data_IF_489090207563
#
_entry.id   IF_489090207563
#
_cell.length_a   1.000
_cell.length_b   1.000
_cell.length_c   1.000
_cell.angle_alpha   90.00
_cell.angle_beta   90.00
_cell.angle_gamma   90.00
#
_symmetry.space_group_name_H-M   'P 1'
#
loop_
_entity.id
_entity.type
_entity.pdbx_description
1 polymer ?
#
# COMPACT_ATOMS: atom_id res chain seq x y z
N UNK A 1 -0.44 -16.65 3.25
CA UNK A 1 1.13 -15.88 2.80
C UNK A 1 0.85 -16.02 1.02
N UNK A 2 2.28 -14.56 0.45
CA UNK A 2 2.07 -14.99 -0.40
C UNK A 2 1.88 -16.82 -1.25
N UNK A 3 1.42 -16.65 -2.38
CA UNK A 3 1.53 -18.30 -2.71
C UNK A 3 1.12 -19.16 -1.74
N UNK A 4 -0.59 -18.57 -1.31
CA UNK A 4 -1.35 -19.57 -0.46
C UNK A 4 -2.49 -19.64 -1.03
N UNK A 5 -3.57 -20.49 -0.85
CA UNK A 5 -4.68 -20.11 -1.49
C UNK A 5 -6.00 -19.37 -0.37
N UNK A 6 -7.07 -18.63 -0.88
CA UNK A 6 -7.92 -18.58 0.15
C UNK A 6 -8.65 -19.35 0.82
N UNK A 7 -9.01 -19.43 2.01
CA UNK A 7 -9.62 -20.47 2.93
C UNK A 7 -10.79 -19.72 3.17
N UNK A 8 -11.73 -20.90 3.12
CA UNK A 8 -13.56 -20.56 3.42
C UNK A 8 -14.17 -21.16 4.13
N UNK A 9 -13.64 -20.59 5.56
CA UNK A 9 -14.66 -21.26 6.63
C UNK A 9 -15.89 -21.33 7.17
N UNK A 10 -17.20 -21.96 6.95
CA UNK A 10 -18.30 -21.88 6.95
C UNK A 10 -18.81 -22.89 8.02
N UNK A 11 -19.89 -22.67 8.52
CA UNK A 11 -20.96 -23.55 8.95
C UNK A 11 -21.32 -24.83 8.24
N UNK A 12 -21.39 -26.41 8.45
CA UNK A 12 -21.52 -27.05 7.74
C UNK A 12 -23.36 -26.64 6.93
N UNK A 13 -24.04 -26.43 7.97
CA UNK A 13 -25.42 -26.43 7.81
C UNK A 13 -25.83 -24.68 6.64
N UNK A 14 -24.90 -24.14 6.07
CA UNK A 14 -25.19 -23.31 5.12
C UNK A 14 -24.74 -24.11 3.53
N UNK A 15 -24.20 -25.32 3.39
CA UNK A 15 -24.15 -25.88 2.37
C UNK A 15 -25.36 -26.67 1.80
N UNK A 16 -26.63 -26.23 1.42
CA UNK A 16 -27.50 -27.01 1.38
C UNK A 16 -28.11 -26.74 -0.43
N UNK A 17 -26.90 -26.30 -0.92
CA UNK A 17 -26.37 -26.36 -2.37
C UNK A 17 -26.57 -28.29 -2.55
N UNK A 18 -27.12 -28.30 -4.01
CA UNK A 18 -27.24 -29.72 -5.11
C UNK A 18 -26.15 -29.55 -5.95
N UNK A 19 -25.17 -28.19 -6.40
CA UNK A 19 -24.57 -28.13 -7.12
C UNK A 19 -23.99 -27.41 -6.64
N UNK A 20 -22.30 -27.97 -6.37
CA UNK A 20 -21.16 -26.97 -6.10
C UNK A 20 -21.16 -25.91 -6.78
N UNK A 21 -20.59 -24.18 -6.31
CA UNK A 21 -20.01 -22.93 -6.76
C UNK A 21 -19.10 -23.39 -8.27
N UNK A 22 -18.21 -24.09 -7.68
CA UNK A 22 -17.35 -24.69 -9.07
C UNK A 22 -17.48 -26.22 -9.45
N UNK A 23 -18.22 -26.46 -10.28
CA UNK A 23 -18.21 -27.92 -10.92
C UNK A 23 -17.13 -28.25 -12.12
N UNK A 24 -16.76 -29.41 -11.00
CA UNK A 24 -15.40 -29.75 -12.14
C UNK A 24 -15.44 -31.33 -12.19
N UNK A 25 -14.04 -31.96 -12.65
CA UNK A 25 -13.26 -32.85 -12.18
C UNK A 25 -13.07 -32.60 -10.93
N UNK A 26 -13.04 -33.98 -10.00
CA UNK A 26 -13.14 -34.15 -8.46
C UNK A 26 -14.03 -34.02 -7.76
N UNK A 27 -14.60 -33.09 -8.14
CA UNK A 27 -16.33 -32.84 -7.33
C UNK A 27 -17.34 -34.03 -7.28
N UNK A 28 -17.21 -34.76 -8.35
CA UNK A 28 -18.42 -35.76 -9.01
C UNK A 28 -18.14 -37.16 -8.37
N UNK A 29 -18.98 -37.85 -7.60
CA UNK A 29 -19.07 -38.97 -7.58
C UNK A 29 -19.11 -39.96 -8.77
N UNK A 30 -20.25 -39.77 -9.71
CA UNK A 30 -20.54 -40.38 -11.01
C UNK A 30 -20.95 -39.23 -12.06
N UNK A 31 -20.61 -39.60 -13.65
CA UNK A 31 -20.62 -38.73 -14.06
C UNK A 31 -21.18 -39.27 -15.63
N UNK A 32 -22.58 -39.19 -16.53
CA UNK A 32 -22.49 -39.74 -17.85
C UNK A 32 -23.12 -38.86 -18.73
N UNK A 33 -23.96 -39.00 -19.76
CA UNK A 33 -23.96 -38.11 -21.27
C UNK A 33 -25.32 -37.58 -20.40
N UNK A 34 -26.61 -38.38 -19.52
CA UNK A 34 -27.78 -37.98 -18.79
C UNK A 34 -27.74 -37.61 -17.63
N UNK A 35 -26.86 -37.73 -16.38
CA UNK A 35 -26.69 -37.67 -15.45
C UNK A 35 -25.81 -37.37 -14.55
N UNK A 36 -25.43 -36.92 -13.48
CA UNK A 36 -23.83 -36.51 -12.45
C UNK A 36 -24.92 -36.87 -11.14
N UNK A 37 -23.77 -37.67 -10.35
CA UNK A 37 -23.82 -37.15 -8.53
C UNK A 37 -22.62 -36.51 -8.06
N UNK A 38 -22.96 -35.74 -7.19
CA UNK A 38 -21.66 -34.36 -6.47
C UNK A 38 -21.42 -35.56 -5.39
N UNK A 39 -19.94 -35.21 -4.71
CA UNK A 39 -19.73 -35.93 -3.95
C UNK A 39 -20.52 -35.19 -2.50
N UNK A 40 -20.91 -36.38 -1.51
CA UNK A 40 -21.28 -35.77 -0.02
C UNK A 40 -20.42 -34.89 0.68
N UNK A 41 -18.92 -35.48 0.43
CA UNK A 41 -17.93 -34.88 1.21
C UNK A 41 -18.12 -33.30 1.10
N UNK A 42 -18.26 -32.01 1.60
CA UNK A 42 -18.24 -30.55 0.84
C UNK A 42 -17.39 -29.97 0.39
N UNK A 43 -15.81 -30.47 1.50
CA UNK A 43 -14.60 -30.17 0.96
C UNK A 43 -14.22 -30.03 -0.45
N UNK A 44 -13.99 -31.96 -0.48
CA UNK A 44 -13.62 -31.98 -2.22
C UNK A 44 -15.31 -31.18 -3.31
N UNK A 45 -16.02 -31.52 -2.38
CA UNK A 45 -17.43 -31.01 -3.79
C UNK A 45 -17.11 -29.52 -4.00
N UNK A 46 -16.92 -28.34 -3.74
CA UNK A 46 -16.51 -27.45 -3.59
C UNK A 46 -15.13 -27.05 -4.16
N UNK A 47 -14.15 -27.81 -4.41
CA UNK A 47 -12.38 -27.66 -4.55
C UNK A 47 -12.60 -28.23 -6.30
N UNK A 48 -13.35 -27.55 -7.29
CA UNK A 48 -13.59 -28.19 -8.28
C UNK A 48 -12.15 -27.82 -9.37
N UNK A 49 -11.62 -29.28 -9.79
CA UNK A 49 -10.50 -28.86 -10.07
C UNK A 49 -9.03 -29.65 -9.82
N UNK A 50 -8.52 -29.56 -10.23
CA UNK A 50 -6.90 -30.01 -9.61
C UNK A 50 -6.92 -28.98 -8.15
N UNK A 51 -6.82 -29.23 -7.14
CA UNK A 51 -6.22 -28.25 -5.48
C UNK A 51 -5.30 -27.87 -5.68
N UNK A 52 -4.86 -26.68 -5.07
CA UNK A 52 -3.85 -25.61 -4.95
C UNK A 52 -2.94 -26.44 -3.85
N UNK A 53 -2.63 -27.71 -4.72
CA UNK A 53 -1.84 -28.48 -3.28
C UNK A 53 -0.59 -27.86 -2.89
N UNK A 54 0.24 -27.54 -3.13
CA UNK A 54 1.49 -26.52 -2.60
C UNK A 54 1.43 -25.68 -2.17
N UNK A 55 0.49 -24.41 -2.56
CA UNK A 55 -0.04 -23.49 -2.00
C UNK A 55 -0.46 -24.25 -0.21
N UNK A 56 -1.83 -25.19 -0.53
CA UNK A 56 -2.48 -25.71 0.60
C UNK A 56 -0.80 -26.15 1.92
N UNK A 57 0.00 -27.04 1.15
CA UNK A 57 1.23 -27.23 1.85
C UNK A 57 1.20 -25.85 2.69
N UNK A 58 1.71 -24.74 2.16
CA UNK A 58 2.13 -23.66 2.66
C UNK A 58 1.37 -22.87 3.13
N UNK A 59 -0.19 -23.00 3.35
CA UNK A 59 -0.56 -22.48 3.91
C UNK A 59 -0.63 -23.03 5.49
N UNK A 60 -0.49 -23.90 5.59
CA UNK A 60 -0.27 -24.93 6.65
C UNK A 60 1.00 -24.89 7.28
N UNK A 61 1.94 -24.74 7.13
CA UNK A 61 3.06 -24.34 7.02
C UNK A 61 2.84 -22.71 7.88
N UNK A 62 2.55 -21.94 7.11
CA UNK A 62 2.15 -20.93 7.77
C UNK A 62 1.39 -20.62 8.97
N UNK A 63 0.18 -21.18 9.50
CA UNK A 63 -0.21 -21.82 10.58
C UNK A 63 0.45 -22.48 11.70
N UNK A 64 1.17 -23.41 11.34
CA UNK A 64 2.43 -24.20 12.35
C UNK A 64 3.28 -22.61 12.46
N UNK A 65 3.72 -21.63 11.77
CA UNK A 65 4.60 -20.62 12.14
C UNK A 65 4.15 -19.67 13.28
N UNK A 66 2.91 -19.46 12.35
CA UNK A 66 2.06 -17.98 13.61
C UNK A 66 1.73 -18.98 14.90
N UNK A 67 1.36 -20.38 15.00
CA UNK A 67 1.41 -21.10 16.34
C UNK A 67 2.64 -21.25 17.05
N UNK A 68 3.93 -21.56 16.61
CA UNK A 68 4.84 -20.80 17.28
C UNK A 68 5.59 -20.22 17.55
N UNK A 69 5.17 -19.20 16.84
CA UNK A 69 5.09 -17.73 17.79
C UNK A 69 4.39 -17.37 18.54
N UNK A 70 2.84 -17.72 18.52
CA UNK A 70 2.32 -17.27 20.04
C UNK A 70 1.49 -16.33 19.16
N UNK A 71 0.12 -16.26 19.32
CA UNK A 71 -0.98 -15.52 18.62
C UNK A 71 -0.92 -14.38 19.89
N UNK A 72 -0.76 -14.59 21.17
CA UNK A 72 -0.64 -13.59 22.25
C UNK A 72 0.62 -12.74 21.96
N UNK A 73 1.81 -13.30 21.92
CA UNK A 73 3.02 -12.57 21.94
C UNK A 73 2.47 -11.59 20.36
N UNK A 74 2.17 -12.64 19.12
CA UNK A 74 2.31 -11.74 18.09
C UNK A 74 1.24 -10.47 17.96
N UNK A 75 0.26 -10.55 18.84
CA UNK A 75 -0.72 -9.15 19.18
C UNK A 75 -0.13 -8.64 20.29
N UNK A 76 0.64 -8.43 21.39
CA UNK A 76 1.45 -7.72 22.15
C UNK A 76 2.34 -6.98 21.24
N UNK A 77 3.11 -7.31 20.11
CA UNK A 77 4.58 -7.02 20.04
C UNK A 77 3.00 -5.94 18.81
N UNK A 78 2.48 -6.24 18.45
CA UNK A 78 1.71 -5.44 17.23
C UNK A 78 0.80 -4.08 17.91
N UNK A 79 0.13 -4.60 19.04
CA UNK A 79 -0.49 -3.52 19.97
C UNK A 79 0.62 -2.38 20.60
N UNK A 80 2.08 -2.53 21.08
CA UNK A 80 3.37 -1.80 21.55
C UNK A 80 3.36 -0.74 20.23
N UNK A 81 3.65 -1.39 18.98
CA UNK A 81 3.85 -0.65 18.03
C UNK A 81 2.91 0.41 17.75
N UNK A 82 1.79 -0.21 17.04
CA UNK A 82 0.42 0.98 16.46
C UNK A 82 0.33 1.91 17.79
N UNK A 83 0.25 1.64 18.72
CA UNK A 83 0.23 2.76 20.49
C UNK A 83 1.48 3.68 20.11
N UNK A 84 2.79 3.67 19.91
CA UNK A 84 3.54 3.99 19.42
C UNK A 84 3.85 5.04 18.84
N UNK A 85 3.48 4.26 17.52
CA UNK A 85 3.05 5.20 16.22
C UNK A 85 1.69 6.33 16.46
N UNK A 86 0.81 5.85 16.66
CA UNK A 86 -0.34 6.67 16.85
C UNK A 86 0.26 7.86 17.95
N UNK A 87 0.70 7.71 18.99
CA UNK A 87 1.06 8.43 20.25
C UNK A 87 2.35 9.70 19.38
N UNK A 88 3.49 9.26 18.51
CA UNK A 88 4.01 9.93 18.28
C UNK A 88 3.69 10.73 17.05
N UNK A 89 2.93 9.93 15.85
CA UNK A 89 2.37 11.11 15.21
C UNK A 89 1.45 11.74 15.19
N UNK A 90 -0.02 11.61 16.39
CA UNK A 90 -0.52 12.77 16.74
C UNK A 90 -0.50 13.75 17.73
N UNK A 91 1.50 13.98 18.06
CA UNK A 91 1.67 14.87 18.50
C UNK A 91 2.76 15.90 17.19
N UNK A 92 3.00 15.02 16.35
CA UNK A 92 3.37 15.71 14.80
C UNK A 92 2.01 17.13 14.62
N UNK A 93 1.72 18.25 14.47
CA UNK A 93 0.77 19.29 13.95
C UNK A 93 0.12 19.25 12.49
N UNK A 94 1.60 18.35 11.58
CA UNK A 94 1.68 17.91 10.10
C UNK A 94 0.88 16.82 9.70
N UNK A 95 0.52 15.90 10.99
CA UNK A 95 -0.20 14.37 10.54
C UNK A 95 -1.22 14.55 10.96
N UNK A 96 -2.24 14.03 10.08
CA UNK A 96 -3.55 13.48 10.35
C UNK A 96 -3.82 12.23 9.73
N UNK A 97 -3.54 11.22 11.44
CA UNK A 97 -4.12 9.58 11.48
C UNK A 97 -5.39 9.89 11.87
N UNK A 98 -5.91 8.88 10.50
CA UNK A 98 -7.41 8.37 10.04
C UNK A 98 -8.01 7.20 10.96
N UNK A 99 -9.20 7.53 10.80
CA UNK A 99 -10.24 6.02 11.30
C UNK A 99 -10.16 6.71 13.43
N UNK A 100 -10.81 5.33 14.06
CA UNK A 100 -10.90 6.11 15.44
C UNK A 100 -9.80 5.78 16.02
N UNK A 101 -8.73 6.30 17.00
CA UNK A 101 -7.88 6.05 17.62
C UNK A 101 -7.56 5.25 19.22
N UNK A 102 -8.88 5.22 19.63
CA UNK A 102 -9.59 4.33 20.82
C UNK A 102 -10.00 2.69 20.64
N UNK A 103 -10.69 2.57 19.19
CA UNK A 103 -10.77 1.57 18.90
C UNK A 103 -9.50 -0.05 18.65
N UNK A 104 -10.00 -0.74 19.09
CA UNK A 104 -9.09 -2.64 18.81
C UNK A 104 -8.61 -2.37 17.49
N UNK A 105 -7.51 -1.83 17.08
CA UNK A 105 -6.69 -2.14 15.27
C UNK A 105 -5.84 -2.91 15.16
N UNK A 106 -5.86 -3.52 14.02
CA UNK A 106 -4.61 -4.14 13.67
C UNK A 106 -3.25 -3.01 13.69
N UNK A 107 -2.28 -3.82 13.70
CA UNK A 107 -1.20 -2.70 12.99
C UNK A 107 -0.43 -1.94 12.05
N UNK A 108 -1.77 -1.30 11.77
CA UNK A 108 -1.76 -0.66 10.55
C UNK A 108 -2.29 0.81 10.89
N UNK A 109 -1.99 1.50 10.21
CA UNK A 109 -2.11 2.94 10.08
C UNK A 109 -2.42 3.91 9.33
N UNK A 110 -3.77 4.65 9.15
CA UNK A 110 -3.66 5.44 7.82
C UNK A 110 -3.39 6.78 8.40
N UNK A 111 -3.05 7.38 7.20
CA UNK A 111 -2.49 9.23 7.27
C UNK A 111 -2.56 9.78 6.34
N UNK A 112 -2.96 11.27 6.58
CA UNK A 112 -2.61 12.22 5.14
C UNK A 112 -1.46 13.40 6.29
N UNK A 113 -0.87 13.67 5.16
CA UNK A 113 0.50 14.98 5.73
C UNK A 113 -0.02 16.10 5.43
N UNK A 114 -0.41 17.16 6.07
CA UNK A 114 -0.90 18.34 5.94
C UNK A 114 -0.68 19.25 5.61
N UNK A 115 -0.40 20.15 4.32
CA UNK A 115 -0.21 21.29 3.68
C UNK A 115 -0.94 22.23 3.49
N UNK A 116 -0.39 23.61 4.07
CA UNK A 116 -0.91 25.07 4.58
C UNK A 116 -2.40 24.48 4.94
N UNK A 117 -3.41 25.76 4.97
CA UNK A 117 -4.10 25.70 6.18
C UNK A 117 -5.35 24.50 5.29
N UNK A 118 -5.69 24.23 4.15
CA UNK A 118 -6.39 23.84 3.64
C UNK A 118 -6.47 22.21 2.69
N UNK A 119 -5.06 22.09 2.78
CA UNK A 119 -4.13 20.98 1.54
C UNK A 119 -4.17 19.93 2.07
N UNK A 120 -3.37 18.90 1.36
CA UNK A 120 -2.68 17.67 2.09
C UNK A 120 -1.31 17.41 0.77
N UNK A 121 -0.34 16.66 0.94
CA UNK A 121 0.58 16.19 0.25
C UNK A 121 -0.31 15.33 -0.29
N UNK A 122 -0.37 14.66 -1.95
CA UNK A 122 -0.88 14.07 -2.24
C UNK A 122 0.02 12.59 -1.98
N UNK A 123 -1.12 11.68 -1.74
CA UNK A 123 -0.45 10.35 -0.79
C UNK A 123 0.14 9.75 -1.67
N UNK A 124 0.28 9.54 -2.78
CA UNK A 124 1.46 8.71 -4.14
C UNK A 124 2.52 9.64 -3.96
N UNK A 125 2.56 11.18 -3.52
CA UNK A 125 4.08 12.01 -3.36
C UNK A 125 4.59 11.70 -2.13
N UNK A 126 3.47 11.25 -1.42
CA UNK A 126 4.55 10.74 0.36
C UNK A 126 5.03 9.12 0.35
N UNK A 127 4.25 8.62 -0.50
CA UNK A 127 4.52 7.20 -1.03
C UNK A 127 5.67 7.38 -1.98
N UNK A 128 6.08 8.12 -2.56
CA UNK A 128 6.97 8.29 -3.29
C UNK A 128 8.37 8.52 -2.61
N UNK A 129 8.20 9.25 -2.18
CA UNK A 129 9.29 10.12 -1.12
C UNK A 129 9.56 8.71 0.31
N UNK A 130 8.34 8.35 0.72
CA UNK A 130 9.00 6.72 1.75
C UNK A 130 10.13 5.85 1.09
N UNK A 131 9.34 5.64 -0.45
CA UNK A 131 10.03 4.87 -1.41
C UNK A 131 11.72 5.25 -1.16
N UNK A 132 11.85 6.53 -1.75
CA UNK A 132 13.20 6.86 -2.86
C UNK A 132 14.11 7.60 -1.88
N UNK A 133 14.24 7.75 -0.61
CA UNK A 133 14.91 8.62 0.20
C UNK A 133 14.98 7.44 1.27
N UNK A 134 14.20 6.40 2.08
CA UNK A 134 14.06 5.90 3.00
C UNK A 134 14.05 4.13 2.82
N UNK A 135 13.70 3.75 1.26
CA UNK A 135 13.57 2.23 1.09
C UNK A 135 12.13 1.87 1.38
N UNK A 136 11.45 2.13 2.17
CA UNK A 136 10.28 2.28 3.16
C UNK A 136 8.57 1.84 2.02
N UNK A 137 8.42 0.46 1.81
CA UNK A 137 7.22 0.42 0.91
C UNK A 137 6.06 0.81 1.62
N UNK A 138 5.19 1.60 1.43
CA UNK A 138 4.02 2.03 1.75
C UNK A 138 3.06 1.78 0.73
N UNK A 139 2.07 2.28 0.91
CA UNK A 139 0.59 2.41 -0.04
C UNK A 139 -0.04 3.48 0.53
N UNK A 140 -0.53 4.10 -1.23
CA UNK A 140 -1.29 5.05 -1.04
C UNK A 140 -2.65 4.69 -2.00
N UNK A 141 -3.70 5.60 -1.79
CA UNK A 141 -4.95 5.73 -2.27
C UNK A 141 -6.24 5.04 -1.09
N UNK A 142 -7.19 4.88 -1.52
CA UNK A 142 -8.66 4.32 -0.85
C UNK A 142 -8.74 2.83 -0.22
N UNK A 143 -7.59 2.40 -0.18
CA UNK A 143 -7.49 1.15 0.32
C UNK A 143 -8.61 -0.09 -0.17
N UNK A 144 -9.22 0.04 -1.06
CA UNK A 144 -10.44 -0.45 -1.66
C UNK A 144 -11.83 -0.31 -0.37
N UNK A 145 -11.74 0.90 -0.21
CA UNK A 145 -12.65 1.06 0.79
C UNK A 145 -13.52 2.05 0.50
N UNK A 146 -13.50 2.52 -0.72
CA UNK A 146 -14.26 3.79 -1.20
C UNK A 146 -15.33 4.18 -1.17
N UNK A 147 -16.77 3.89 -0.08
CA UNK A 147 -17.08 4.42 0.02
C UNK A 147 -17.40 4.40 1.88
N UNK A 148 -15.90 4.05 2.36
CA UNK A 148 -15.42 4.62 3.77
C UNK A 148 -14.71 5.86 3.29
N UNK A 149 -14.01 5.70 2.66
CA UNK A 149 -12.94 6.72 2.05
C UNK A 149 -13.85 8.33 1.95
N UNK A 150 -14.86 8.24 0.97
CA UNK A 150 -15.89 9.31 0.99
C UNK A 150 -16.19 9.53 2.34
N UNK A 151 -16.39 8.85 3.44
CA UNK A 151 -16.89 9.49 5.07
C UNK A 151 -15.94 9.93 5.62
N UNK A 152 -14.60 8.96 5.69
CA UNK A 152 -13.37 9.70 6.30
C UNK A 152 -12.94 11.10 5.21
N UNK A 153 -13.18 11.30 4.48
CA UNK A 153 -12.41 12.91 3.40
C UNK A 153 -13.65 13.88 3.00
N UNK A 154 -14.78 13.27 3.81
CA UNK A 154 -15.94 14.79 4.02
C UNK A 154 -16.59 14.83 2.26
N UNK A 155 -15.93 13.75 1.55
CA UNK A 155 -16.66 13.53 0.00
C UNK A 155 -18.32 13.51 0.07
N UNK A 156 -19.42 14.08 -0.36
CA UNK A 156 -20.27 13.99 -0.78
C UNK A 156 -20.93 12.99 -2.24
N UNK A 157 -22.24 13.00 -2.01
CA UNK A 157 -22.25 12.43 -3.24
C UNK A 157 -22.17 13.05 -4.54
N UNK A 158 -21.84 14.65 -4.73
CA UNK A 158 -22.06 15.36 -5.71
C UNK A 158 -20.18 15.52 -6.14
N UNK A 159 -19.37 16.00 -5.31
CA UNK A 159 -18.09 16.02 -5.48
C UNK A 159 -17.74 14.36 -5.93
N UNK A 160 -18.43 13.39 -5.47
CA UNK A 160 -17.89 11.64 -5.94
C UNK A 160 -18.16 11.63 -7.40
N UNK A 161 -19.44 12.07 -7.99
CA UNK A 161 -19.42 12.35 -9.41
C UNK A 161 -18.92 12.73 -10.16
N UNK A 162 -18.29 13.66 -9.57
CA UNK A 162 -17.11 14.92 -10.13
C UNK A 162 -15.80 14.28 -10.15
N UNK A 163 -15.22 13.23 -8.96
CA UNK A 163 -14.26 12.97 -8.90
C UNK A 163 -14.27 11.19 -10.68
N UNK A 164 -15.84 10.28 -10.72
CA UNK A 164 -15.99 9.84 -11.21
C UNK A 164 -16.12 9.94 -12.73
N UNK A 165 -15.95 11.31 -13.43
CA UNK A 165 -16.16 12.29 -13.94
C UNK A 165 -14.78 12.43 -14.77
N UNK A 166 -13.71 12.61 -13.32
CA UNK A 166 -12.21 13.05 -14.11
C UNK A 166 -11.63 11.77 -14.44
N UNK A 167 -11.77 10.54 -13.18
CA UNK A 167 -11.54 9.33 -13.63
C UNK A 167 -11.75 8.81 -14.63
N UNK A 168 -12.95 9.15 -15.29
CA UNK A 168 -13.81 8.34 -16.74
C UNK A 168 -12.90 8.72 -17.64
N UNK A 169 -12.21 9.88 -17.88
CA UNK A 169 -11.43 10.28 -18.82
C UNK A 169 -9.72 10.22 -18.57
N UNK A 170 -9.81 9.45 -17.82
CA UNK A 170 -8.23 8.56 -17.58
C UNK A 170 -7.27 9.40 -16.99
N UNK A 171 -8.04 10.52 -15.86
CA UNK A 171 -7.22 11.52 -15.02
C UNK A 171 -7.38 10.44 -13.34
N UNK A 172 -6.32 9.19 -13.21
CA UNK A 172 -6.69 8.67 -12.17
C UNK A 172 -5.59 9.03 -10.54
N UNK A 173 -5.04 10.09 -11.26
CA UNK A 173 -4.15 10.91 -9.96
C UNK A 173 -4.64 12.27 -9.13
N UNK A 174 -6.38 12.59 -9.81
CA UNK A 174 -7.06 13.11 -8.90
C UNK A 174 -8.17 11.95 -7.50
N UNK A 175 -7.58 10.98 -7.69
CA UNK A 175 -7.80 10.31 -6.79
C UNK A 175 -7.83 10.58 -5.57
N UNK A 176 -8.73 10.52 -4.40
CA UNK A 176 -8.28 11.30 -3.07
C UNK A 176 -8.27 9.81 -2.31
N UNK A 177 -7.45 9.88 -1.03
CA UNK A 177 -6.82 8.99 -0.69
C UNK A 177 -5.93 8.96 0.71
N UNK A 178 -5.27 8.01 1.35
CA UNK A 178 -4.25 8.32 2.53
C UNK A 178 -3.53 7.38 2.24
N UNK A 179 -2.18 7.38 2.69
CA UNK A 179 -0.69 6.77 3.12
C UNK A 179 -1.23 5.45 4.34
N UNK A 180 -1.53 4.66 3.90
CA UNK A 180 -1.00 3.39 4.26
C UNK A 180 0.53 2.57 4.99
N UNK A 181 0.95 2.50 5.95
CA UNK A 181 1.80 1.92 6.63
C UNK A 181 1.52 0.55 7.78
N UNK A 182 2.06 -0.24 7.71
CA UNK A 182 1.56 -1.41 9.11
C UNK A 182 3.27 -2.10 9.34
N UNK A 183 3.03 -2.35 10.67
CA UNK A 183 3.98 -3.02 11.38
C UNK A 183 3.47 -3.73 12.02
N UNK A 184 4.87 -4.70 11.45
CA UNK A 184 4.63 -6.22 11.01
C UNK A 184 5.40 -6.81 13.08
N UNK A 185 4.98 -7.79 13.39
CA UNK A 185 5.24 -8.37 14.49
C UNK A 185 6.97 -8.64 14.71
N UNK A 186 7.71 -8.59 13.98
CA UNK A 186 8.93 -9.28 13.51
C UNK A 186 10.08 -8.21 13.10
N UNK A 187 9.88 -6.97 13.13
CA UNK A 187 10.76 -6.07 13.38
C UNK A 187 10.77 -6.05 14.48
N UNK A 188 12.12 -5.06 14.43
CA UNK A 188 13.30 -4.87 15.55
C UNK A 188 12.54 -3.22 16.09
N UNK A 189 12.79 -2.89 17.49
CA UNK A 189 12.80 -1.80 17.86
C UNK A 189 13.61 -0.65 16.86
N UNK A 190 14.55 -0.85 16.52
CA UNK A 190 15.36 0.10 15.31
C UNK A 190 14.41 0.52 14.65
N UNK A 191 14.31 -0.57 13.55
CA UNK A 191 13.25 -0.32 12.50
C UNK A 191 11.99 -0.01 12.72
N UNK A 192 11.47 -0.25 13.99
CA UNK A 192 10.23 0.50 14.00
C UNK A 192 10.41 1.92 14.44
N UNK A 193 11.08 2.73 14.54
CA UNK A 193 11.72 3.93 15.34
C UNK A 193 12.07 4.19 14.03
N UNK A 194 12.75 3.70 13.15
CA UNK A 194 13.18 4.39 11.67
C UNK A 194 11.85 4.58 10.84
N UNK A 195 10.95 3.78 10.91
CA UNK A 195 10.29 3.82 10.31
C UNK A 195 8.81 4.77 10.56
N UNK A 196 8.66 5.24 11.73
CA UNK A 196 7.98 6.22 12.84
C UNK A 196 8.62 7.79 12.38
N UNK A 197 10.34 7.48 12.33
CA UNK A 197 11.01 9.04 12.12
C UNK A 197 10.63 9.26 10.49
N UNK A 198 10.78 8.39 9.74
CA UNK A 198 11.07 8.81 8.20
C UNK A 198 9.54 9.24 8.05
N UNK A 199 8.24 8.44 8.44
CA UNK A 199 6.95 9.72 8.39
C UNK A 199 6.84 11.05 9.14
N UNK A 200 7.53 10.91 10.00
CA UNK A 200 7.77 12.18 10.88
C UNK A 200 8.64 13.47 10.16
N UNK A 201 9.35 12.62 9.02
CA UNK A 201 10.43 13.77 8.05
C UNK A 201 9.67 13.91 7.07
N UNK A 202 9.02 13.03 6.53
CA UNK A 202 7.87 13.52 5.47
C UNK A 202 7.24 14.72 5.95
N UNK A 203 6.37 14.26 6.95
CA UNK A 203 5.29 15.31 7.17
C UNK A 203 6.02 16.43 7.53
N UNK A 204 6.91 17.41 7.94
CA UNK A 204 7.94 18.10 8.75
C UNK A 204 8.54 18.61 6.84
N UNK A 205 9.31 17.84 6.48
CA UNK A 205 10.06 18.31 4.95
C UNK A 205 9.51 18.24 4.08
N UNK A 206 8.86 16.74 3.91
CA UNK A 206 8.16 16.50 2.36
C UNK A 206 8.19 17.26 1.22
N UNK A 207 7.12 18.71 1.91
CA UNK A 207 7.02 20.01 0.69
C UNK A 207 8.10 20.10 0.11
N UNK A 208 9.00 20.51 0.84
CA UNK A 208 10.34 21.21 0.38
C UNK A 208 11.23 19.76 -0.58
N UNK A 209 10.93 18.73 -0.87
CA UNK A 209 10.93 18.26 -1.99
C UNK A 209 10.03 17.93 -2.98
N UNK A 210 9.09 18.64 -2.92
CA UNK A 210 8.42 18.31 -4.17
C UNK A 210 8.48 19.05 -5.62
N UNK A 211 9.48 20.12 -5.29
CA UNK A 211 10.23 20.58 -6.65
C UNK A 211 11.05 19.54 -7.62
N UNK A 212 11.19 18.55 -6.72
CA UNK A 212 12.20 17.52 -7.47
C UNK A 212 11.12 16.18 -8.01
N UNK A 213 9.94 16.40 -7.90
CA UNK A 213 9.15 15.43 -8.31
C UNK A 213 8.05 15.98 -9.19
N UNK A 214 7.74 15.25 -10.61
CA UNK A 214 6.78 15.31 -11.62
C UNK A 214 5.70 14.53 -11.43
N UNK A 215 4.40 14.78 -11.38
CA UNK A 215 3.00 14.50 -11.43
C UNK A 215 2.10 14.13 -12.71
N UNK A 216 2.03 12.86 -12.62
CA UNK A 216 1.56 12.37 -14.04
C UNK A 216 -0.31 12.22 -13.53
N UNK A 217 -0.87 12.81 -14.32
CA UNK A 217 -2.46 12.62 -14.03
C UNK A 217 -2.91 11.85 -14.34
N UNK A 218 -2.60 10.87 -15.17
CA UNK A 218 -3.24 9.70 -15.34
C UNK A 218 -3.03 8.52 -14.74
N UNK A 219 -1.82 8.47 -14.44
CA UNK A 219 -1.16 7.60 -13.38
C UNK A 219 -1.49 7.78 -11.75
N UNK A 220 -1.26 8.69 -11.38
CA UNK A 220 -1.26 9.63 -10.18
C UNK A 220 0.15 9.23 -9.41
N UNK A 221 1.08 8.92 -10.64
CA UNK A 221 2.31 8.87 -10.30
C UNK A 221 3.42 10.05 -9.58
N UNK A 222 4.30 10.10 -8.70
CA UNK A 222 5.41 11.43 -7.98
C UNK A 222 6.75 10.77 -9.04
N UNK A 223 7.05 10.87 -9.78
CA UNK A 223 8.33 10.77 -10.51
C UNK A 223 9.49 11.64 -10.18
N UNK A 224 10.55 11.02 -9.25
CA UNK A 224 11.43 12.02 -9.37
C UNK A 224 11.99 12.70 -10.56
N UNK A 225 12.66 13.58 -10.86
CA UNK A 225 13.61 14.19 -11.86
C UNK A 225 14.65 13.71 -12.55
N UNK A 226 15.11 12.71 -11.62
CA UNK A 226 16.66 11.75 -11.65
C UNK A 226 16.06 10.43 -11.14
N UNK A 227 15.10 9.68 -11.71
CA UNK A 227 14.75 8.56 -11.02
C UNK A 227 16.22 7.43 -11.41
N UNK A 228 16.60 6.90 -10.54
CA UNK A 228 18.00 6.26 -10.30
C UNK A 228 17.60 4.60 -10.54
N UNK A 229 16.43 4.15 -10.41
CA UNK A 229 15.86 2.68 -11.05
C UNK A 229 14.88 2.23 -12.34
N UNK A 230 15.04 1.40 -12.61
CA UNK A 230 14.05 1.41 -13.97
C UNK A 230 13.87 0.01 -13.42
N UNK A 231 12.03 -0.14 -13.73
CA UNK A 231 11.79 -1.27 -13.26
C UNK A 231 12.19 -2.72 -14.69
N UNK A 232 12.99 -3.60 -13.68
CA UNK A 232 13.13 -4.84 -14.74
C UNK A 232 12.00 -5.60 -15.36
N UNK A 233 11.82 -5.67 -17.02
CA UNK A 233 11.27 -6.01 -17.80
C UNK A 233 11.35 -7.73 -17.70
N UNK A 234 10.20 -8.65 -18.07
CA UNK A 234 10.68 -9.64 -18.82
C UNK A 234 11.47 -10.20 -20.17
N UNK A 235 12.32 -8.72 -20.86
CA UNK A 235 12.58 -8.75 -21.83
C UNK A 235 14.18 -9.30 -21.28
N UNK A 236 14.43 -8.62 -19.68
CA UNK A 236 16.13 -8.13 -19.42
C UNK A 236 16.63 -9.29 -19.45
N UNK A 237 15.34 -10.92 -18.91
CA UNK A 237 15.73 -11.97 -18.65
C UNK A 237 16.03 -12.75 -20.06
N UNK A 238 16.65 -13.14 -19.74
CA UNK A 238 17.62 -14.15 -21.10
C UNK A 238 17.94 -15.84 -20.58
N UNK A 239 18.20 -16.94 -21.43
CA UNK A 239 18.15 -18.19 -20.75
C UNK A 239 19.34 -18.75 -22.31
N UNK A 240 20.43 -19.03 -21.58
CA UNK A 240 20.92 -19.81 -22.38
C UNK A 240 21.57 -21.39 -21.51
N UNK A 241 22.79 -22.13 -21.87
CA UNK A 241 23.28 -23.11 -21.45
C UNK A 241 23.57 -23.35 -19.76
N UNK A 242 24.04 -21.89 -19.30
CA UNK A 242 24.48 -21.96 -18.06
C UNK A 242 22.93 -20.94 -17.19
N UNK A 243 22.14 -21.12 -17.73
CA UNK A 243 20.89 -20.83 -17.05
C UNK A 243 20.34 -19.69 -17.01
N UNK A 244 19.60 -18.97 -16.29
CA UNK A 244 18.66 -17.98 -15.69
C UNK A 244 19.60 -16.91 -16.40
N UNK A 245 19.91 -15.40 -16.92
CA UNK A 245 20.53 -14.83 -17.06
C UNK A 245 19.94 -12.94 -16.43
N UNK A 246 20.18 -12.10 -16.19
CA UNK A 246 19.36 -11.15 -15.54
C UNK A 246 20.67 -9.83 -14.90
N UNK A 247 20.63 -8.75 -14.95
CA UNK A 247 21.23 -7.52 -14.38
C UNK A 247 20.78 -7.68 -12.55
N UNK A 248 21.39 -8.07 -11.74
CA UNK A 248 21.13 -7.98 -9.96
C UNK A 248 21.61 -6.16 -9.78
N UNK A 249 20.22 -5.79 -10.24
CA UNK A 249 20.37 -4.80 -8.95
C UNK A 249 20.00 -4.32 -7.30
N UNK A 250 20.29 -5.56 -6.70
CA UNK A 250 19.85 -5.52 -5.37
C UNK A 250 21.31 -5.18 -4.71
N UNK A 251 21.18 -4.02 -4.18
CA UNK A 251 21.86 -3.47 -3.44
C UNK A 251 21.55 -4.27 -1.93
N UNK A 252 22.97 -4.48 -1.50
CA UNK A 252 22.40 -4.62 0.35
C UNK A 252 23.31 -3.40 1.29
N UNK A 253 22.87 -2.70 1.46
CA UNK A 253 23.34 -1.73 2.84
C UNK A 253 23.84 -2.67 3.74
N UNK A 254 25.28 -2.89 4.34
CA UNK A 254 25.81 -3.35 5.15
C UNK A 254 25.15 -3.14 6.60
N UNK A 255 25.62 -3.32 7.83
CA UNK A 255 25.03 -3.47 9.03
C UNK A 255 25.57 -1.54 9.26
N UNK A 256 24.96 -0.51 8.59
CA UNK A 256 24.59 0.72 8.59
C UNK A 256 23.19 1.00 9.52
N UNK A 257 23.26 1.88 10.80
CA UNK A 257 22.81 2.53 11.68
C UNK A 257 21.48 2.80 10.87
N UNK A 258 20.15 2.51 10.79
CA UNK A 258 18.88 2.96 10.27
C UNK A 258 18.87 4.84 10.67
N UNK A 259 19.65 4.91 11.44
CA UNK A 259 19.24 6.54 11.80
C UNK A 259 20.11 7.35 10.84
N UNK A 260 20.87 6.69 10.78
CA UNK A 260 22.21 7.06 9.49
C UNK A 260 21.45 7.54 7.98
N UNK A 261 20.17 6.51 7.66
CA UNK A 261 19.52 7.43 6.73
C UNK A 261 18.59 8.13 6.64
N UNK A 262 18.26 8.16 8.14
CA UNK A 262 17.30 9.83 8.63
C UNK A 262 17.89 10.84 8.36
N UNK A 263 19.30 10.77 8.57
CA UNK A 263 20.59 12.13 8.60
C UNK A 263 20.80 12.46 7.34
N UNK A 264 21.23 11.55 6.83
CA UNK A 264 21.22 11.61 5.32
C UNK A 264 19.98 12.94 4.23
N UNK A 265 18.87 11.73 4.72
CA UNK A 265 17.49 12.42 4.34
C UNK A 265 18.05 13.92 4.70
N UNK A 266 18.34 14.34 5.83
CA UNK A 266 17.94 15.98 6.03
C UNK A 266 19.36 16.59 5.36
N UNK A 267 20.38 16.12 5.03
CA UNK A 267 21.41 16.23 4.02
C UNK A 267 20.83 16.71 2.88
N UNK A 268 19.85 15.57 2.25
CA UNK A 268 19.46 15.39 0.92
C UNK A 268 18.10 16.60 0.31
N UNK A 269 17.48 16.71 1.77
CA UNK A 269 16.51 18.08 1.39
C UNK A 269 16.95 19.39 1.78
N UNK A 270 18.29 19.51 2.45
CA UNK A 270 19.01 20.65 2.68
C UNK A 270 19.63 21.40 1.25
N UNK A 271 20.26 19.83 0.38
CA UNK A 271 21.07 20.40 -0.40
C UNK A 271 20.26 20.69 -1.95
N UNK A 272 18.68 19.91 -1.55
CA UNK A 272 18.11 20.08 -2.89
C UNK A 272 17.17 21.71 -2.45
N UNK A 273 17.18 21.88 -1.11
CA UNK A 273 16.14 23.35 -1.26
C UNK A 273 16.46 24.21 -1.99
N UNK A 274 15.35 24.74 -2.52
CA UNK A 274 15.52 26.10 -3.42
C UNK A 274 15.68 25.21 -5.03
N UNK A 275 15.33 23.72 -5.17
CA UNK A 275 15.34 23.57 -6.72
C UNK A 275 14.24 24.00 -7.41
N UNK A 276 14.60 24.88 -8.85
CA UNK A 276 13.47 25.18 -9.60
C UNK A 276 12.51 24.07 -9.51
N UNK A 277 11.31 23.96 -9.38
CA UNK A 277 10.15 23.28 -8.92
C UNK A 277 10.19 22.72 -11.05
N UNK A 278 9.24 21.72 -11.17
CA UNK A 278 8.91 21.24 -12.58
C UNK A 278 7.62 22.11 -12.18
N UNK A 279 7.52 22.07 -13.86
CA UNK A 279 6.21 22.59 -14.42
C UNK A 279 5.00 21.38 -14.13
N UNK A 280 3.76 22.03 -13.69
CA UNK A 280 2.84 21.50 -13.66
C UNK A 280 2.46 20.93 -14.94
N UNK A 281 1.81 19.62 -14.63
CA UNK A 281 1.14 18.96 -16.35
C UNK A 281 0.34 19.77 -15.91
N UNK A 282 -0.34 19.43 -17.69
CA UNK A 282 -1.44 20.31 -18.55
C UNK A 282 -2.81 19.21 -18.20
N UNK A 283 -3.31 20.21 -17.44
CA UNK A 283 -4.93 19.19 -16.72
C UNK A 283 -5.75 20.27 -17.46
N UNK A 284 -7.19 19.68 -16.75
CA UNK A 284 -8.57 20.41 -17.50
C UNK A 284 -8.96 21.66 -16.20
N UNK A 285 -10.04 22.08 -16.46
CA UNK A 285 -10.49 22.93 -15.36
C UNK A 285 -10.81 22.32 -14.21
N UNK A 286 -12.09 20.89 -14.74
CA UNK A 286 -12.65 20.06 -13.93
C UNK A 286 -11.41 19.30 -13.08
N UNK A 287 -10.61 19.17 -13.72
CA UNK A 287 -9.18 18.70 -12.84
C UNK A 287 -9.11 19.47 -11.64
N UNK A 288 -8.68 21.05 -12.10
CA UNK A 288 -7.86 22.02 -11.32
C UNK A 288 -9.30 22.35 -9.70
N UNK A 289 -10.41 22.07 -10.78
CA UNK A 289 -11.51 22.40 -9.23
C UNK A 289 -11.36 21.41 -8.13
N UNK A 290 -11.19 20.22 -8.47
CA UNK A 290 -11.00 18.81 -7.55
C UNK A 290 -9.69 18.64 -7.01
N UNK A 291 -8.80 19.34 -7.53
CA UNK A 291 -7.31 19.40 -7.00
C UNK A 291 -7.31 19.76 -5.62
N UNK A 292 -7.03 18.40 -4.73
CA UNK A 292 -6.67 18.77 -2.92
C UNK A 292 -5.29 18.91 -2.45
N UNK A 293 -4.46 18.90 -3.71
CA UNK A 293 -2.61 18.94 -3.21
C UNK A 293 -1.99 20.15 -4.42
N UNK A 294 -1.19 20.27 -3.65
CA UNK A 294 -0.24 21.37 -4.23
C UNK A 294 0.33 20.53 -5.52
N UNK A 295 0.86 21.62 -6.38
CA UNK A 295 1.90 21.50 -7.25
C UNK A 295 3.15 21.63 -6.98
N UNK A 296 4.56 21.43 -7.59
CA UNK A 296 5.74 22.23 -7.11
C UNK A 296 5.82 22.85 -7.42
N UNK A 297 5.45 23.57 -8.12
CA UNK A 297 5.64 25.30 -8.39
C UNK A 297 5.04 26.07 -7.11
N UNK A 298 3.87 25.61 -6.67
CA UNK A 298 2.97 26.01 -5.55
C UNK A 298 3.86 25.93 -3.96
N UNK A 299 4.62 25.37 -3.83
CA UNK A 299 5.17 24.97 -2.30
C UNK A 299 6.45 26.26 -2.35
N UNK A 300 6.40 27.36 -2.94
CA UNK A 300 7.81 28.25 -3.07
C UNK A 300 7.48 29.48 -2.72
N UNK A 301 6.25 29.75 -2.02
CA UNK A 301 5.49 30.99 -2.14
C UNK A 301 5.67 31.16 -0.35
N UNK A 302 6.11 31.15 -0.08
CA UNK A 302 5.75 31.86 1.63
C UNK A 302 5.20 31.04 2.75
N UNK A 303 5.92 29.96 3.15
CA UNK A 303 5.19 29.58 4.69
C UNK A 303 6.67 30.40 5.84
N UNK A 304 6.53 31.38 5.89
CA UNK A 304 7.33 31.95 7.33
C UNK A 304 6.25 32.90 8.22
#
# INVERSE_FOLDING_TARGET
>A
GPGTPGVLVARREVFTNRVPDVPGGGTVSYVNPEAHGYLPDIEHREEGGTPAIIESIRAGLVFQLKKAVGVDVIREHEERFVRRAIASWEANPNIYVLGNHDAERLSIVSFVIKHGDNGFLHHNFVVALLNDLFGIQSRGGCSCAGPYGHRLLGIDLEQSHEFEREVGRGCEGIKPGWVRLNFNYFIDDDTFDYLVEAVAFVANRGAELLANYRFEPQSGLWLHRNPRLVPMSLNDISYNSDGLHYEDHRTRLGNAPLSDFISQAHDIADAEAGNTPLQPPSTTEDFEHLRWFPYPAECGVGVK
#
